data_IF_600783057300
#
_entry.id   IF_600783057300
#
_cell.length_a   1.000
_cell.length_b   1.000
_cell.length_c   1.000
_cell.angle_alpha   90.00
_cell.angle_beta   90.00
_cell.angle_gamma   90.00
#
_symmetry.space_group_name_H-M   'P 1'
#
loop_
_entity.id
_entity.type
_entity.pdbx_description
1 polymer ?
#
# COMPACT_ATOMS: atom_id res chain seq x y z
N UNK A 1 -0.93 7.21 -12.04
CA UNK A 1 0.77 7.28 -11.79
C UNK A 1 1.18 6.16 -11.20
N UNK A 2 0.65 6.17 -10.08
CA UNK A 2 1.41 5.02 -9.21
C UNK A 2 0.99 3.36 -9.70
N UNK A 3 -0.45 3.27 -10.08
CA UNK A 3 -0.31 1.94 -10.62
C UNK A 3 0.80 1.66 -12.08
N UNK A 4 1.15 2.53 -12.60
CA UNK A 4 1.93 2.55 -13.75
C UNK A 4 3.34 2.44 -12.42
N UNK A 5 3.69 3.14 -12.06
CA UNK A 5 5.10 2.85 -11.29
C UNK A 5 5.03 1.51 -10.52
N UNK A 6 4.07 0.64 -10.10
CA UNK A 6 4.07 -0.57 -9.19
C UNK A 6 3.79 -1.32 -10.21
N UNK A 7 3.39 -1.32 -11.96
CA UNK A 7 3.73 -2.33 -12.51
C UNK A 7 4.74 -2.60 -13.00
N UNK A 8 5.39 -1.36 -13.58
CA UNK A 8 6.80 -1.37 -13.62
C UNK A 8 8.13 -1.84 -12.75
N UNK A 9 8.02 -1.60 -11.26
CA UNK A 9 8.67 -2.10 -10.19
C UNK A 9 8.32 -3.69 -10.16
N UNK A 10 6.95 -4.04 -10.51
CA UNK A 10 6.92 -5.02 -10.61
C UNK A 10 7.59 -6.36 -12.08
N UNK A 11 7.74 -5.65 -12.83
CA UNK A 11 8.10 -6.04 -14.50
C UNK A 11 9.27 -5.89 -14.19
N UNK A 12 10.09 -5.01 -13.44
CA UNK A 12 11.67 -4.98 -13.69
C UNK A 12 12.36 -5.30 -11.78
N UNK A 13 12.95 -6.40 -11.35
CA UNK A 13 13.81 -5.88 -10.71
C UNK A 13 14.30 -4.85 -10.10
N UNK A 14 14.91 -4.22 -10.80
CA UNK A 14 16.29 -3.15 -11.52
C UNK A 14 14.86 -1.90 -11.55
N UNK A 15 13.82 -2.11 -11.87
CA UNK A 15 13.22 -0.55 -11.66
C UNK A 15 12.56 -0.52 -9.98
N UNK A 16 12.86 -1.64 -9.08
CA UNK A 16 12.90 -0.84 -7.76
C UNK A 16 14.31 -0.65 -7.47
N UNK A 17 15.16 -0.82 -7.96
CA UNK A 17 15.90 0.28 -8.31
C UNK A 17 16.12 1.87 -8.37
N UNK A 18 15.36 2.08 -9.36
CA UNK A 18 14.94 3.16 -9.79
C UNK A 18 14.57 4.43 -8.76
N UNK A 19 15.14 5.38 -8.39
CA UNK A 19 14.99 6.01 -6.96
C UNK A 19 13.55 6.72 -7.12
N UNK A 20 13.16 6.95 -8.68
CA UNK A 20 11.92 7.67 -8.90
C UNK A 20 11.10 6.86 -8.49
N UNK A 21 10.54 6.00 -9.17
CA UNK A 21 9.79 4.72 -8.84
C UNK A 21 9.64 4.59 -7.47
N UNK A 22 10.67 4.53 -7.02
CA UNK A 22 10.91 3.87 -5.17
C UNK A 22 10.30 5.00 -4.44
N UNK A 23 10.78 6.96 -4.69
CA UNK A 23 10.32 7.62 -4.12
C UNK A 23 8.23 7.43 -4.50
N UNK A 24 8.36 7.74 -5.94
CA UNK A 24 6.74 7.33 -5.73
C UNK A 24 5.58 6.97 -5.03
N UNK A 25 6.28 5.58 -5.20
CA UNK A 25 5.42 4.05 -4.15
C UNK A 25 5.90 4.31 -2.83
N UNK A 26 6.65 4.99 -2.40
CA UNK A 26 7.00 5.41 -1.16
C UNK A 26 5.86 6.74 0.07
N UNK A 27 5.74 7.63 -1.16
CA UNK A 27 5.14 8.44 -1.30
C UNK A 27 3.39 8.12 -0.91
N UNK A 28 2.81 7.80 -1.59
CA UNK A 28 1.66 7.18 -2.09
C UNK A 28 1.69 5.95 -1.12
N UNK A 29 2.60 5.15 -0.64
CA UNK A 29 2.29 4.26 0.85
C UNK A 29 2.45 4.91 1.98
N UNK A 30 2.98 6.32 2.33
CA UNK A 30 2.95 7.31 3.34
C UNK A 30 1.62 8.20 2.94
N UNK A 31 1.32 8.37 2.41
CA UNK A 31 -0.26 9.24 2.15
C UNK A 31 -0.92 8.25 2.44
N UNK A 32 -1.47 7.01 2.14
CA UNK A 32 -2.38 5.69 2.65
C UNK A 32 -2.09 5.33 3.80
N UNK A 33 -0.46 5.17 4.69
CA UNK A 33 -0.60 4.59 6.13
C UNK A 33 -1.44 5.83 6.88
N UNK A 34 -0.77 7.47 5.93
CA UNK A 34 -1.50 9.09 7.02
C UNK A 34 -2.99 8.79 6.95
N UNK A 35 -3.30 8.35 6.22
CA UNK A 35 -5.46 8.27 6.22
C UNK A 35 -5.44 6.93 6.69
N UNK A 36 -5.18 5.94 7.05
CA UNK A 36 -5.42 4.65 7.40
C UNK A 36 -5.07 5.18 9.07
N UNK A 37 -4.11 6.10 9.48
CA UNK A 37 -3.69 5.72 11.34
C UNK A 37 -4.37 7.53 11.44
N UNK A 38 -4.93 8.44 10.73
CA UNK A 38 -5.80 9.24 10.96
C UNK A 38 -7.65 8.86 11.28
N UNK A 39 -8.03 7.82 10.24
CA UNK A 39 -8.65 7.12 10.34
C UNK A 39 -8.80 5.72 10.78
N UNK A 40 -8.48 5.25 12.13
CA UNK A 40 -7.52 3.84 12.07
C UNK A 40 -9.32 2.61 12.08
N UNK A 41 -10.32 3.00 12.76
CA UNK A 41 -11.43 2.25 12.14
C UNK A 41 -12.68 2.38 11.01
N UNK A 42 -12.15 3.73 10.52
CA UNK A 42 -13.70 3.89 9.62
C UNK A 42 -12.68 4.11 8.14
N UNK A 43 -11.99 4.12 7.93
CA UNK A 43 -10.57 4.36 6.96
C UNK A 43 -11.09 2.40 5.98
N UNK A 44 -11.54 2.67 5.26
CA UNK A 44 -11.18 1.35 3.60
C UNK A 44 -10.48 1.84 2.68
N UNK A 45 -9.43 1.17 2.57
CA UNK A 45 -8.71 1.24 1.36
C UNK A 45 -9.34 0.53 0.23
N UNK A 46 -8.86 1.21 -1.08
CA UNK A 46 -9.81 1.48 -2.22
C UNK A 46 -8.57 0.10 -3.03
N UNK A 47 -9.10 -0.34 -4.01
CA UNK A 47 -7.77 -1.32 -4.77
C UNK A 47 -7.05 -1.10 -5.50
N UNK A 48 -6.20 -0.08 -5.78
CA UNK A 48 -5.32 0.80 -5.93
C UNK A 48 -4.55 1.30 -4.55
N UNK A 49 -5.14 1.48 -4.04
CA UNK A 49 -4.28 2.04 -2.67
C UNK A 49 -3.85 0.46 -1.97
N UNK A 50 -4.72 -0.66 -2.04
CA UNK A 50 -4.29 -1.87 -1.43
C UNK A 50 -3.36 -2.88 -2.47
N UNK A 51 -3.35 -2.46 -3.57
CA UNK A 51 -2.62 -2.60 -4.42
C UNK A 51 -1.13 -2.01 -3.79
N UNK A 52 -0.77 -0.81 -3.94
CA UNK A 52 0.82 -0.09 -3.35
C UNK A 52 0.88 -1.00 -1.96
N UNK A 53 0.09 -0.99 -0.94
CA UNK A 53 0.15 -1.66 0.32
C UNK A 53 0.96 -3.15 0.16
N UNK A 54 0.18 -3.95 -0.61
CA UNK A 54 0.67 -5.14 -0.96
C UNK A 54 1.42 -5.62 -1.64
N UNK A 55 2.25 -4.84 -2.33
CA UNK A 55 3.81 -4.75 -2.91
C UNK A 55 4.59 -4.47 -1.68
N UNK A 56 4.44 -3.51 -0.49
CA UNK A 56 5.24 -3.33 0.28
C UNK A 56 4.89 -4.50 1.81
N UNK A 57 4.23 -5.28 1.88
CA UNK A 57 3.65 -5.96 2.56
C UNK A 57 5.07 -6.66 3.76
N UNK A 58 6.11 -7.01 3.07
CA UNK A 58 7.19 -7.82 3.64
C UNK A 58 8.30 -6.93 4.66
N UNK A 59 7.71 -5.50 4.17
CA UNK A 59 8.08 -4.47 5.14
C UNK A 59 7.01 -4.32 6.61
N UNK A 60 5.94 -4.75 6.35
CA UNK A 60 4.99 -4.71 7.65
C UNK A 60 4.64 -5.74 7.86
N UNK A 61 5.51 -7.16 7.74
CA UNK A 61 4.98 -7.91 8.23
C UNK A 61 5.59 -7.96 9.51
N UNK A 62 6.31 -7.22 10.45
CA UNK A 62 6.82 -7.18 11.34
C UNK A 62 5.93 -6.02 12.60
N UNK A 63 5.05 -6.37 12.32
CA UNK A 63 3.65 -5.69 13.42
C UNK A 63 3.23 -4.52 13.56
N UNK A 64 2.60 -4.21 12.99
CA UNK A 64 2.04 -2.68 12.59
C UNK A 64 0.21 -3.25 12.76
N UNK A 65 -0.29 -3.14 13.84
CA UNK A 65 -1.69 -3.53 13.92
C UNK A 65 -2.66 -2.73 12.98
N UNK A 66 -2.56 -1.35 12.93
CA UNK A 66 -3.04 -0.43 12.51
C UNK A 66 -3.28 -1.03 11.20
N UNK A 67 -2.17 -1.28 10.69
CA UNK A 67 -1.86 -2.33 9.12
C UNK A 67 -3.02 -3.36 9.18
N UNK A 68 -3.02 -3.79 9.76
CA UNK A 68 -3.60 -5.35 10.03
C UNK A 68 -4.83 -5.33 10.15
N UNK A 69 -5.51 -4.07 10.92
CA UNK A 69 -6.75 -4.04 10.88
C UNK A 69 -7.53 -3.41 9.77
N UNK A 70 -6.36 -2.70 8.70
CA UNK A 70 -6.67 -2.07 7.70
C UNK A 70 -7.01 -2.85 6.51
N UNK A 71 -6.08 -3.96 6.32
CA UNK A 71 -6.35 -4.80 5.89
C UNK A 71 -7.52 -5.98 5.79
N UNK A 72 -7.86 -5.93 7.17
CA UNK A 72 -9.30 -7.01 7.45
C UNK A 72 -10.35 -6.02 7.06
N UNK A 73 -10.43 -5.02 7.43
CA UNK A 73 -11.30 -4.33 6.86
C UNK A 73 -11.75 -4.26 4.93
N UNK A 74 -10.22 -4.01 4.52
CA UNK A 74 -10.63 -3.71 3.46
C UNK A 74 -10.94 -5.49 2.91
N UNK A 75 -10.74 -6.82 3.26
CA UNK A 75 -11.46 -8.18 3.01
C UNK A 75 -13.17 -8.15 3.46
N UNK A 76 -13.43 -7.45 4.35
CA UNK A 76 -14.76 -7.26 5.02
C UNK A 76 -15.61 -6.37 4.02
N UNK A 77 -14.81 -5.58 3.66
CA UNK A 77 -15.72 -4.32 2.37
C UNK A 77 -16.24 -5.37 0.86
N UNK A 78 -15.26 -5.92 0.70
CA UNK A 78 -14.79 -6.39 -0.76
C UNK A 78 -15.67 -8.06 -0.68
N UNK A 79 -15.73 -8.37 0.41
CA UNK A 79 -16.81 -9.63 0.63
C UNK A 79 -17.90 -9.57 0.96
N UNK A 80 -18.58 -8.61 1.60
CA UNK A 80 -19.97 -7.91 1.23
C UNK A 80 -20.58 -7.66 -0.18
#
# INVERSE_FOLDING_TARGET
KVMQALDMARESQEAECHPQVSALLNDALAEVVARVRAAPNSYVMRRDEFSVFNFFQSRFDKGDEVIMSARRRYWQFTSA
#
